data_IF_833393540934
#
_entry.id   IF_833393540934
#
_cell.length_a   1.000
_cell.length_b   1.000
_cell.length_c   1.000
_cell.angle_alpha   90.00
_cell.angle_beta   90.00
_cell.angle_gamma   90.00
#
_symmetry.space_group_name_H-M   'P 1'
#
loop_
_entity.id
_entity.type
_entity.pdbx_description
1 polymer ?
#
# COMPACT_ATOMS: atom_id res chain seq x y z
N UNK A 1 9.08 -1.98 -9.88
CA UNK A 1 9.70 -0.70 -9.54
C UNK A 1 8.01 -0.08 -9.38
N UNK A 2 7.24 -0.32 -9.60
CA UNK A 2 5.71 0.12 -9.61
C UNK A 2 4.99 -0.36 -8.14
N UNK A 3 5.87 -0.23 -7.35
CA UNK A 3 5.24 -1.24 -5.95
C UNK A 3 5.09 0.01 -5.09
N UNK A 4 4.05 0.42 -4.55
CA UNK A 4 3.99 1.53 -3.11
C UNK A 4 4.40 0.83 -2.24
N UNK A 5 5.01 -0.39 -2.01
CA UNK A 5 5.66 -0.97 -0.20
C UNK A 5 7.09 -1.14 -1.14
N UNK A 6 7.49 -1.64 0.21
CA UNK A 6 8.78 -2.37 0.31
C UNK A 6 10.00 -1.37 0.45
N UNK A 7 10.91 -1.88 0.76
CA UNK A 7 12.61 -1.06 0.76
C UNK A 7 13.08 -0.63 -0.53
N UNK A 8 12.32 0.50 -1.21
CA UNK A 8 12.60 1.04 -2.32
C UNK A 8 12.31 2.56 -2.53
N UNK A 9 12.71 2.95 -3.76
CA UNK A 9 12.60 4.53 -3.79
C UNK A 9 10.89 5.06 -4.34
N UNK A 10 10.43 4.25 -4.84
CA UNK A 10 8.82 4.73 -4.72
C UNK A 10 8.12 4.70 -3.78
N UNK A 11 8.39 3.99 -2.47
CA UNK A 11 7.43 4.22 -1.00
C UNK A 11 8.13 4.84 -0.55
N UNK A 12 9.78 5.26 -0.79
CA UNK A 12 10.36 6.23 -0.13
C UNK A 12 9.50 7.84 -0.78
N UNK A 13 9.40 8.01 -1.62
CA UNK A 13 8.95 9.51 -2.66
C UNK A 13 7.31 9.51 -2.03
N UNK A 14 6.44 8.49 -1.65
CA UNK A 14 5.35 8.74 -1.15
C UNK A 14 5.22 9.09 0.12
N UNK A 15 6.33 8.53 1.00
CA UNK A 15 6.73 8.93 2.39
C UNK A 15 7.32 10.58 2.25
N UNK A 16 8.43 10.92 0.91
CA UNK A 16 8.28 12.15 1.29
C UNK A 16 7.85 13.29 1.22
N UNK A 17 6.53 13.19 0.19
CA UNK A 17 5.28 13.59 -0.20
C UNK A 17 4.38 13.61 1.40
N UNK A 18 3.97 12.88 1.88
CA UNK A 18 2.88 12.68 3.19
C UNK A 18 4.21 13.19 4.68
N UNK A 19 5.32 13.09 4.04
CA UNK A 19 5.80 13.65 5.28
C UNK A 19 5.99 15.40 5.61
N UNK A 20 4.94 16.03 4.36
CA UNK A 20 5.06 17.64 3.98
C UNK A 20 3.66 17.74 5.39
N UNK A 21 2.80 16.79 5.00
CA UNK A 21 1.64 16.71 5.37
C UNK A 21 1.51 16.84 7.07
N UNK A 22 2.21 15.46 7.39
CA UNK A 22 2.34 15.04 8.92
C UNK A 22 4.07 14.38 8.79
N UNK A 23 4.46 15.34 9.69
CA UNK A 23 6.17 14.50 9.29
C UNK A 23 6.32 13.81 10.27
N UNK A 24 5.53 14.19 11.84
CA UNK A 24 5.89 13.10 12.95
C UNK A 24 5.72 11.87 12.80
N UNK A 25 5.16 11.59 11.64
CA UNK A 25 4.46 10.09 11.41
C UNK A 25 5.18 9.50 10.29
N UNK A 26 5.41 10.53 9.30
CA UNK A 26 6.24 10.07 8.02
C UNK A 26 7.25 10.42 7.75
N UNK A 27 8.31 11.21 8.59
CA UNK A 27 9.80 11.45 8.43
C UNK A 27 10.52 10.07 8.54
N UNK A 28 9.79 9.11 9.55
CA UNK A 28 10.89 7.83 9.94
C UNK A 28 10.78 6.78 9.03
N UNK A 29 9.68 6.75 8.06
CA UNK A 29 9.61 5.90 6.55
C UNK A 29 10.66 6.33 5.68
N UNK A 30 11.04 7.51 5.45
CA UNK A 30 11.73 7.96 4.24
C UNK A 30 13.38 7.62 5.35
N UNK A 31 13.95 7.71 6.22
CA UNK A 31 15.11 7.49 6.28
C UNK A 31 15.56 5.70 6.24
N UNK A 32 16.97 5.88 6.22
CA UNK A 32 17.47 3.96 5.79
C UNK A 32 16.82 3.36 6.87
N UNK A 33 16.46 3.10 7.74
CA UNK A 33 15.72 2.33 8.49
C UNK A 33 14.10 1.75 7.85
N UNK A 34 13.92 2.43 7.28
CA UNK A 34 12.51 2.35 6.45
C UNK A 34 11.29 3.07 7.35
N UNK A 35 11.50 3.53 9.18
CA UNK A 35 10.24 3.16 10.24
C UNK A 35 9.52 2.26 10.49
N UNK A 36 9.38 0.96 9.93
CA UNK A 36 8.60 -0.12 9.50
C UNK A 36 7.66 -0.20 8.22
N UNK A 37 8.20 0.96 7.39
CA UNK A 37 7.31 0.54 6.59
C UNK A 37 7.56 0.82 5.46
N UNK A 38 8.58 1.09 4.76
CA UNK A 38 9.74 0.99 3.71
C UNK A 38 10.59 0.28 4.25
N UNK A 39 10.53 -0.92 4.11
CA UNK A 39 11.17 -2.42 4.01
C UNK A 39 11.01 -3.01 3.52
N UNK A 40 12.16 -4.04 3.26
CA UNK A 40 11.81 -5.48 2.29
C UNK A 40 11.18 -6.31 3.23
N UNK A 41 9.81 -6.56 3.11
CA UNK A 41 8.69 -7.52 3.71
C UNK A 41 7.85 -8.27 2.59
N UNK A 42 7.90 -9.13 2.31
CA UNK A 42 6.36 -9.98 1.55
C UNK A 42 5.07 -9.65 1.76
N UNK A 43 5.07 -8.93 1.55
CA UNK A 43 3.70 -7.66 1.29
C UNK A 43 2.50 -8.52 1.53
N UNK A 44 2.37 -9.44 0.41
CA UNK A 44 0.93 -10.03 0.78
C UNK A 44 0.85 -11.02 1.64
N UNK A 45 2.12 -11.38 2.55
CA UNK A 45 2.08 -12.07 3.93
C UNK A 45 1.60 -11.16 4.75
N UNK A 46 1.98 -9.79 4.84
CA UNK A 46 2.05 -8.83 6.12
C UNK A 46 0.36 -8.31 6.37
N UNK A 47 -0.26 -8.44 4.86
CA UNK A 47 -0.91 -6.99 4.70
C UNK A 47 -2.76 -8.00 4.10
N UNK A 48 -1.99 -8.62 3.51
CA UNK A 48 -3.00 -9.43 2.45
C UNK A 48 -4.18 -10.30 3.79
N UNK A 49 -3.91 -10.61 5.02
CA UNK A 49 -4.92 -10.53 6.04
C UNK A 49 -5.84 -9.35 6.70
N UNK A 50 -4.97 -8.03 6.42
CA UNK A 50 -5.87 -6.77 7.01
C UNK A 50 -7.30 -6.45 6.58
N UNK A 51 -7.88 -5.75 6.85
CA UNK A 51 -9.11 -5.70 6.66
C UNK A 51 -9.57 -4.96 5.39
N UNK A 52 -8.52 -4.36 5.06
CA UNK A 52 -7.93 -3.58 3.80
C UNK A 52 -8.01 -4.62 2.51
N UNK A 53 -7.48 -5.78 2.87
CA UNK A 53 -7.17 -6.77 1.65
C UNK A 53 -7.62 -8.12 2.28
N UNK A 54 -8.09 -8.32 3.52
CA UNK A 54 -8.63 -9.87 3.69
C UNK A 54 -10.43 -9.64 3.80
N UNK A 55 -10.37 -8.06 3.83
CA UNK A 55 -11.87 -8.51 3.54
C UNK A 55 -12.86 -8.96 2.33
N UNK A 56 -13.64 -9.85 2.83
CA UNK A 56 -14.25 -10.76 1.71
C UNK A 56 -15.35 -9.70 1.22
N UNK A 57 -15.95 -8.37 1.95
CA UNK A 57 -16.42 -7.31 1.01
C UNK A 57 -15.61 -6.62 -0.15
N UNK A 58 -14.73 -7.07 -0.54
CA UNK A 58 -14.16 -6.44 -2.37
C UNK A 58 -14.24 -5.38 -2.75
N UNK A 59 -13.74 -4.65 -1.13
CA UNK A 59 -12.51 -3.28 -1.51
C UNK A 59 -11.90 -3.35 -2.86
N UNK A 60 -10.95 -4.10 -3.17
CA UNK A 60 -9.82 -4.46 -3.83
C UNK A 60 -10.03 -5.54 -4.85
N UNK A 61 -10.91 -6.57 -4.51
CA UNK A 61 -10.72 -7.90 -5.49
C UNK A 61 -11.53 -7.15 -6.28
N UNK A 62 -10.90 -7.78 -8.01
CA UNK A 62 -11.06 -7.62 -9.05
C UNK A 62 -12.29 -8.55 -9.32
N UNK A 63 -12.50 -9.40 -8.58
CA UNK A 63 -13.41 -10.63 -9.00
C UNK A 63 -14.87 -10.10 -8.92
N UNK A 64 -14.93 -8.69 -8.17
CA UNK A 64 -16.32 -7.91 -8.14
C UNK A 64 -16.69 -7.18 -9.14
N UNK A 65 -15.59 -6.42 -9.56
CA UNK A 65 -15.59 -5.77 -10.48
C UNK A 65 -16.21 -6.56 -12.14
N UNK A 66 -15.64 -7.72 -11.78
CA UNK A 66 -16.16 -8.28 -13.50
C UNK A 66 -17.54 -8.37 -13.47
N UNK A 67 -18.39 -8.96 -12.83
CA UNK A 67 -19.65 -8.75 -12.41
C UNK A 67 -20.50 -7.65 -13.39
N UNK A 68 -20.10 -6.19 -12.76
CA UNK A 68 -20.64 -5.12 -12.74
C UNK A 68 -20.27 -4.17 -14.31
N UNK A 69 -19.04 -5.33 -14.79
CA UNK A 69 -18.47 -4.70 -16.39
C UNK A 69 -19.61 -5.18 -17.36
N UNK A 70 -20.49 -6.26 -16.54
CA UNK A 70 -20.81 -7.19 -17.44
C UNK A 70 -22.49 -6.94 -18.06
N UNK A 71 -23.14 -5.81 -17.25
CA UNK A 71 -24.66 -5.31 -17.29
C UNK A 71 -24.66 -3.54 -18.14
N UNK A 72 -23.10 -3.62 -18.69
CA UNK A 72 -23.40 -2.38 -19.46
C UNK A 72 -23.29 -2.78 -21.15
N UNK A 73 -23.90 -3.76 -21.66
CA UNK A 73 -23.61 -4.56 -22.85
C UNK A 73 -25.31 -4.90 -23.39
#
# INVERSE_FOLDING_TARGET
>A
MDEAWGDNVCCRFIHLILAAIRPEVHCQHVGPTGGGKCIDIPYNQVYFDDELFGSRDGTFDCETYSYVALEEL
#
